data_IF_408292961542
#
_entry.id   IF_408292961542
#
_cell.length_a   1.000
_cell.length_b   1.000
_cell.length_c   1.000
_cell.angle_alpha   90.00
_cell.angle_beta   90.00
_cell.angle_gamma   90.00
#
_symmetry.space_group_name_H-M   'P 1'
#
loop_
_entity.id
_entity.type
_entity.pdbx_description
1 polymer ?
#
# COMPACT_ATOMS: atom_id res chain seq x y z
N UNK A 1 -5.36 16.58 13.61
CA UNK A 1 -6.60 16.21 14.34
C UNK A 1 -7.81 16.17 13.29
N UNK A 2 -8.26 15.10 13.02
CA UNK A 2 -9.29 14.74 12.08
C UNK A 2 -10.50 15.34 12.35
N UNK A 3 -11.07 15.89 11.17
CA UNK A 3 -12.33 16.59 11.90
C UNK A 3 -13.29 15.10 12.25
N UNK A 4 -14.66 15.95 12.83
CA UNK A 4 -15.99 14.97 12.64
C UNK A 4 -16.73 13.97 11.46
N UNK A 5 -16.35 12.67 11.35
CA UNK A 5 -16.79 11.86 10.13
C UNK A 5 -17.90 12.10 9.69
N UNK A 6 -18.45 12.85 8.42
CA UNK A 6 -19.24 12.75 8.40
C UNK A 6 -20.40 11.32 8.11
N UNK A 7 -21.77 11.65 8.70
CA UNK A 7 -22.74 10.49 8.17
C UNK A 7 -22.55 9.44 7.04
N UNK A 8 -22.71 10.16 5.79
CA UNK A 8 -22.54 9.79 4.26
C UNK A 8 -21.45 9.39 4.06
N UNK A 9 -20.31 9.27 4.79
CA UNK A 9 -18.88 8.38 4.88
C UNK A 9 -18.82 7.18 5.58
N UNK A 10 -19.64 7.20 6.52
CA UNK A 10 -19.89 6.23 7.37
C UNK A 10 -19.97 4.27 6.99
N UNK A 11 -20.92 4.68 6.09
CA UNK A 11 -20.70 3.15 5.30
C UNK A 11 -19.85 2.84 4.47
N UNK A 12 -19.28 3.54 4.17
CA UNK A 12 -17.40 3.29 3.56
C UNK A 12 -16.53 3.11 4.48
N UNK A 13 -16.37 3.78 5.06
CA UNK A 13 -15.29 3.43 6.56
C UNK A 13 -15.51 2.22 7.37
N UNK A 14 -16.90 1.74 7.42
CA UNK A 14 -17.32 0.03 8.10
C UNK A 14 -17.10 -0.62 6.80
N UNK A 15 -17.59 -0.95 5.47
CA UNK A 15 -17.38 -1.76 4.87
C UNK A 15 -15.69 -1.69 4.37
N UNK A 16 -14.88 -0.71 3.88
CA UNK A 16 -13.73 -0.61 4.15
C UNK A 16 -13.25 -1.52 5.57
N UNK A 17 -13.35 -0.88 6.72
CA UNK A 17 -12.74 -1.20 7.73
C UNK A 17 -12.91 -2.95 8.14
N UNK A 18 -13.70 -3.74 7.78
CA UNK A 18 -14.37 -4.96 7.44
C UNK A 18 -14.02 -6.06 7.16
N UNK A 19 -13.47 -5.18 5.44
CA UNK A 19 -12.66 -5.62 4.16
C UNK A 19 -10.85 -5.27 4.71
N UNK A 20 -10.72 -4.77 5.19
CA UNK A 20 -9.26 -4.53 5.78
C UNK A 20 -9.05 -5.60 6.85
N UNK A 21 -9.42 -5.42 7.44
CA UNK A 21 -9.65 -6.51 8.83
C UNK A 21 -9.21 -7.47 8.49
N UNK A 22 -10.75 -8.29 7.80
CA UNK A 22 -10.78 -10.10 7.05
C UNK A 22 -9.41 -10.18 6.58
N UNK A 23 -9.24 -9.10 5.37
CA UNK A 23 -7.87 -8.86 4.61
C UNK A 23 -6.85 -9.64 5.18
N UNK A 24 -6.38 -8.91 6.11
CA UNK A 24 -5.39 -9.21 6.98
C UNK A 24 -4.91 -10.28 7.18
N UNK A 25 -6.53 -10.58 8.05
CA UNK A 25 -6.28 -11.90 8.82
C UNK A 25 -6.45 -13.38 7.62
N UNK A 26 -6.61 -13.11 6.48
CA UNK A 26 -6.55 -14.22 5.18
C UNK A 26 -4.76 -14.00 5.18
N UNK A 27 -3.55 -13.56 5.55
CA UNK A 27 -2.94 -13.60 5.67
C UNK A 27 -2.08 -14.18 6.69
N UNK A 28 -2.98 -14.46 7.61
CA UNK A 28 -2.68 -15.41 9.28
C UNK A 28 -2.88 -16.72 9.11
N UNK A 29 -2.62 -17.27 10.58
CA UNK A 29 -2.99 -18.49 10.62
C UNK A 29 -4.40 -18.23 11.36
N UNK A 30 -5.94 -17.53 11.17
CA UNK A 30 -6.90 -17.13 11.86
C UNK A 30 -7.56 -17.62 9.96
N UNK A 31 -6.81 -17.50 9.46
CA UNK A 31 -7.94 -17.83 7.62
C UNK A 31 -8.47 -19.45 8.05
N UNK A 32 -7.40 -20.35 8.38
CA UNK A 32 -8.27 -21.15 8.23
C UNK A 32 -9.47 -21.40 8.73
N UNK A 33 -10.00 -20.47 9.80
CA UNK A 33 -11.78 -20.60 10.64
C UNK A 33 -12.40 -20.02 9.69
N UNK A 34 -11.99 -18.94 8.51
CA UNK A 34 -12.78 -18.70 7.96
C UNK A 34 -13.05 -18.18 6.31
N UNK A 35 -11.82 -19.28 5.86
CA UNK A 35 -11.17 -19.29 4.55
C UNK A 35 -13.17 -20.29 3.28
N UNK A 36 -12.63 -19.99 2.32
CA UNK A 36 -13.81 -20.83 1.26
C UNK A 36 -15.00 -19.77 1.27
N UNK A 37 -16.57 -20.33 2.09
CA UNK A 37 -17.72 -19.71 1.39
C UNK A 37 -17.97 -18.61 3.09
N UNK A 38 -17.41 -18.28 3.86
CA UNK A 38 -17.67 -17.54 4.65
C UNK A 38 -16.29 -16.08 4.50
N UNK A 39 -15.44 -16.74 3.92
CA UNK A 39 -15.00 -14.96 3.29
C UNK A 39 -15.20 -14.56 2.56
N UNK A 40 -15.89 -15.37 1.28
CA UNK A 40 -16.65 -15.00 0.54
C UNK A 40 -18.01 -13.95 0.91
N UNK A 41 -18.83 -14.31 1.93
CA UNK A 41 -20.02 -14.08 2.68
C UNK A 41 -19.83 -12.72 2.61
N UNK A 42 -18.35 -12.18 3.34
CA UNK A 42 -17.93 -11.26 4.24
C UNK A 42 -17.78 -10.42 2.84
N UNK A 43 -17.13 -10.60 2.26
CA UNK A 43 -16.81 -10.02 0.33
C UNK A 43 -18.16 -9.38 0.24
N UNK A 44 -18.74 -10.05 -0.48
CA UNK A 44 -20.14 -10.02 -0.71
C UNK A 44 -21.12 -8.88 0.17
N UNK A 45 -21.30 -9.25 1.72
CA UNK A 45 -21.25 -8.23 2.35
C UNK A 45 -20.89 -6.29 2.08
N UNK A 46 -19.77 -6.63 2.40
CA UNK A 46 -18.81 -5.61 2.28
C UNK A 46 -19.08 -4.82 0.86
N UNK A 47 -19.73 -5.33 -0.61
CA UNK A 47 -19.71 -5.15 -1.61
C UNK A 47 -21.50 -4.60 -1.59
N UNK A 48 -22.07 -5.19 -0.84
CA UNK A 48 -23.76 -4.60 -0.63
C UNK A 48 -23.57 -3.36 0.03
N UNK A 49 -22.82 -3.23 1.07
CA UNK A 49 -22.69 -1.80 2.03
C UNK A 49 -22.28 -0.39 1.08
N UNK A 50 -21.15 -1.24 0.10
CA UNK A 50 -20.67 0.12 -0.64
C UNK A 50 -21.69 0.40 -2.00
N UNK A 51 -22.58 -0.78 -2.03
CA UNK A 51 -23.35 -0.70 -3.14
C UNK A 51 -24.74 0.79 -2.73
N UNK A 52 -25.19 0.01 -1.45
CA UNK A 52 -25.68 0.71 -0.35
C UNK A 52 -25.43 2.16 -0.36
N UNK A 53 -24.36 2.41 -0.01
CA UNK A 53 -23.73 4.13 0.17
C UNK A 53 -23.64 4.37 -1.28
N UNK A 54 -23.57 3.96 -2.68
CA UNK A 54 -23.15 4.69 -3.66
C UNK A 54 -24.81 4.70 -4.15
N UNK A 55 -25.80 4.05 -3.74
CA UNK A 55 -27.34 4.05 -3.81
C UNK A 55 -27.82 5.84 -3.49
N UNK A 56 -27.46 5.80 -2.03
CA UNK A 56 -28.06 6.75 -1.22
C UNK A 56 -27.53 7.91 -0.70
N UNK A 57 -26.07 7.43 -1.06
CA UNK A 57 -25.23 8.94 -0.86
C UNK A 57 -24.87 9.59 -1.71
N UNK A 58 -24.63 9.00 -3.13
CA UNK A 58 -24.23 9.72 -4.15
C UNK A 58 -25.01 10.73 -5.05
N UNK A 59 -24.60 11.67 -5.27
CA UNK A 59 -25.36 12.78 -6.15
C UNK A 59 -26.16 12.60 -7.24
N UNK A 60 -27.15 12.87 -7.88
CA UNK A 60 -28.24 12.67 -8.61
C UNK A 60 -27.42 12.09 -9.69
N UNK A 61 -27.68 11.01 -9.80
CA UNK A 61 -26.48 9.74 -11.12
C UNK A 61 -26.87 10.41 -12.54
N UNK A 62 -28.18 10.91 -12.65
CA UNK A 62 -27.93 11.71 -14.06
C UNK A 62 -27.15 13.05 -14.06
N UNK A 63 -26.91 13.72 -13.28
CA UNK A 63 -26.03 14.81 -13.25
C UNK A 63 -24.13 14.71 -13.01
N UNK A 64 -24.02 13.36 -13.18
CA UNK A 64 -22.32 12.85 -12.53
C UNK A 64 -21.64 13.53 -14.07
N UNK A 65 -20.43 13.89 -13.98
CA UNK A 65 -19.58 14.86 -14.51
C UNK A 65 -19.23 13.61 -15.32
N UNK A 66 -18.95 13.48 -16.96
CA UNK A 66 -18.63 12.66 -17.47
C UNK A 66 -17.25 12.03 -17.47
N UNK A 67 -16.27 12.78 -16.75
CA UNK A 67 -15.11 12.68 -15.77
C UNK A 67 -15.16 11.48 -15.11
N UNK A 68 -16.16 11.52 -14.19
CA UNK A 68 -16.15 10.16 -12.70
C UNK A 68 -17.39 8.76 -13.76
N UNK A 69 -17.41 9.33 -14.85
CA UNK A 69 -18.54 8.10 -15.48
C UNK A 69 -17.07 7.10 -16.14
N UNK A 70 -16.64 7.92 -16.36
CA UNK A 70 -15.63 7.45 -17.79
C UNK A 70 -14.65 6.57 -16.37
N UNK A 71 -14.17 7.51 -15.34
CA UNK A 71 -13.16 6.61 -14.13
C UNK A 71 -14.42 5.41 -13.29
N UNK A 72 -15.66 5.82 -13.18
CA UNK A 72 -16.51 4.31 -12.56
C UNK A 72 -16.05 3.05 -13.51
N UNK A 73 -16.71 3.44 -15.55
CA UNK A 73 -15.86 2.70 -16.16
C UNK A 73 -14.85 1.88 -16.44
N UNK A 74 -13.86 3.09 -15.93
CA UNK A 74 -12.52 2.06 -16.39
C UNK A 74 -11.75 1.45 -14.73
N UNK A 75 -12.35 1.72 -13.50
CA UNK A 75 -12.28 1.10 -12.28
C UNK A 75 -12.99 -0.10 -12.38
N UNK A 76 -14.29 -0.42 -12.93
CA UNK A 76 -15.04 -1.77 -13.12
C UNK A 76 -14.72 -2.51 -14.10
N UNK A 77 -14.17 -2.33 -15.35
CA UNK A 77 -13.26 -2.43 -16.46
C UNK A 77 -11.64 -3.62 -15.87
N UNK A 78 -11.27 -2.44 -15.11
CA UNK A 78 -10.04 -2.67 -14.27
C UNK A 78 -9.84 -3.88 -13.22
N UNK A 79 -11.45 -3.55 -11.93
CA UNK A 79 -12.16 -5.12 -11.36
C UNK A 79 -11.92 -5.96 -12.11
N UNK A 80 -13.01 -6.17 -13.21
CA UNK A 80 -13.53 -7.27 -14.05
C UNK A 80 -12.25 -8.01 -14.61
N UNK A 81 -11.78 -7.19 -15.33
CA UNK A 81 -10.15 -8.08 -15.96
C UNK A 81 -9.22 -8.62 -14.65
N UNK A 82 -8.69 -7.97 -13.13
CA UNK A 82 -8.03 -8.46 -12.32
C UNK A 82 -8.53 -9.45 -11.79
N UNK A 83 -9.77 -9.51 -11.48
CA UNK A 83 -10.76 -10.67 -11.46
C UNK A 83 -10.51 -12.08 -12.24
N UNK A 84 -10.34 -11.93 -13.38
CA UNK A 84 -10.11 -12.97 -14.57
C UNK A 84 -8.95 -13.42 -14.33
N UNK A 85 -7.82 -12.57 -14.30
CA UNK A 85 -6.60 -12.92 -13.90
C UNK A 85 -6.27 -13.73 -12.46
N UNK A 86 -6.95 -13.15 -11.79
CA UNK A 86 -6.71 -13.99 -10.70
C UNK A 86 -7.04 -15.50 -10.73
N UNK A 87 -7.63 -16.17 -11.17
CA UNK A 87 -8.25 -17.66 -12.07
C UNK A 87 -8.27 -18.62 -10.22
N UNK A 88 -9.42 -17.65 -9.43
CA UNK A 88 -9.59 -18.58 -8.21
C UNK A 88 -9.03 -18.07 -7.16
N UNK A 89 -7.87 -17.73 -7.01
CA UNK A 89 -7.07 -16.92 -5.98
C UNK A 89 -7.72 -16.11 -5.38
N UNK A 90 -8.03 -16.51 -4.12
CA UNK A 90 -8.88 -15.19 -3.20
C UNK A 90 -7.73 -14.25 -2.85
N UNK A 91 -6.71 -14.49 -2.65
CA UNK A 91 -5.76 -12.90 -2.75
C UNK A 91 -5.54 -12.20 -3.59
N UNK A 92 -5.22 -12.74 -5.17
CA UNK A 92 -5.69 -12.28 -5.73
C UNK A 92 -6.39 -11.48 -6.44
N UNK A 93 -8.22 -11.70 -5.86
CA UNK A 93 -9.16 -11.19 -6.61
C UNK A 93 -9.47 -10.36 -5.37
N UNK A 94 -8.44 -9.80 -4.47
CA UNK A 94 -8.80 -8.68 -3.03
C UNK A 94 -8.04 -7.39 -4.56
N UNK A 95 -7.07 -7.67 -5.56
CA UNK A 95 -7.12 -6.24 -6.13
C UNK A 95 -7.88 -6.08 -7.35
N UNK A 96 -9.03 -7.13 -7.63
CA UNK A 96 -10.61 -6.37 -8.08
C UNK A 96 -11.21 -5.60 -7.04
N UNK A 97 -11.22 -5.81 -5.77
CA UNK A 97 -11.75 -5.00 -4.99
C UNK A 97 -10.82 -3.70 -4.59
N UNK A 98 -9.40 -3.59 -4.50
CA UNK A 98 -9.49 -2.06 -4.88
C UNK A 98 -9.89 -0.89 -5.40
N UNK A 99 -9.94 -1.77 -7.34
CA UNK A 99 -11.01 -0.45 -7.52
C UNK A 99 -11.98 -0.64 -8.14
N UNK A 100 -12.92 -1.33 -6.70
CA UNK A 100 -14.22 -1.22 -6.78
C UNK A 100 -14.29 -0.03 -5.39
N UNK A 101 -13.59 0.00 -4.79
CA UNK A 101 -13.45 0.35 -3.24
C UNK A 101 -12.75 2.49 -3.83
N UNK A 102 -11.71 1.88 -4.86
CA UNK A 102 -11.16 3.34 -5.30
C UNK A 102 -12.13 3.95 -5.88
N UNK A 103 -12.94 3.61 -6.96
CA UNK A 103 -14.01 4.29 -7.30
C UNK A 103 -14.94 5.36 -6.13
N UNK A 104 -15.60 3.98 -5.20
CA UNK A 104 -16.21 4.66 -4.02
C UNK A 104 -15.50 5.80 -3.07
N UNK A 105 -14.16 5.47 -3.29
CA UNK A 105 -13.32 6.41 -2.18
C UNK A 105 -13.49 8.01 -2.82
N UNK A 106 -13.73 8.03 -4.13
CA UNK A 106 -14.16 9.55 -4.27
C UNK A 106 -14.91 10.52 -3.91
N UNK A 107 -16.10 10.04 -3.28
CA UNK A 107 -17.05 10.40 -2.21
C UNK A 107 -16.99 10.79 -0.78
N UNK A 108 -15.49 10.52 -0.37
CA UNK A 108 -14.85 10.08 0.93
C UNK A 108 -13.67 10.69 1.06
N UNK A 109 -13.42 11.37 2.54
CA UNK A 109 -12.06 12.12 2.47
C UNK A 109 -11.05 11.34 2.98
N UNK A 110 -10.03 11.38 2.21
CA UNK A 110 -8.81 10.58 2.30
C UNK A 110 -8.08 10.43 3.42
N UNK A 111 -7.82 11.38 4.18
CA UNK A 111 -7.39 11.14 5.43
C UNK A 111 -8.33 10.35 6.59
N UNK A 112 -9.65 10.49 6.12
CA UNK A 112 -10.15 9.75 6.74
C UNK A 112 -10.15 7.89 7.13
N UNK A 113 -10.42 8.02 5.20
CA UNK A 113 -9.80 6.34 4.77
C UNK A 113 -8.58 6.15 5.73
N UNK A 114 -7.47 6.78 5.53
CA UNK A 114 -6.24 6.73 6.02
C UNK A 114 -6.07 6.51 7.43
N UNK A 115 -7.06 7.48 7.91
CA UNK A 115 -7.24 7.17 9.66
C UNK A 115 -7.51 5.74 10.05
N UNK A 116 -8.49 5.38 9.17
CA UNK A 116 -9.23 4.14 9.49
C UNK A 116 -8.54 3.24 9.17
N UNK A 117 -7.81 2.91 8.17
CA UNK A 117 -6.65 1.94 7.66
C UNK A 117 -5.33 1.83 8.61
N UNK A 118 -5.22 3.15 9.41
CA UNK A 118 -4.13 3.22 10.36
C UNK A 118 -4.63 1.92 11.82
N UNK A 119 -5.77 2.73 12.22
CA UNK A 119 -5.99 1.99 13.13
C UNK A 119 -6.51 0.39 13.01
N UNK A 120 -7.33 0.45 11.73
CA UNK A 120 -7.50 -1.67 11.58
C UNK A 120 -6.40 -2.15 11.29
N UNK A 121 -5.09 -1.48 11.05
CA UNK A 121 -4.13 -2.15 10.84
C UNK A 121 -3.38 -2.27 11.85
N UNK A 122 -3.68 -1.33 12.86
CA UNK A 122 -2.94 -1.68 14.23
C UNK A 122 -3.56 -2.90 14.94
N UNK A 123 -4.81 -2.56 15.37
CA UNK A 123 -5.70 -3.65 15.78
C UNK A 123 -5.47 -5.32 15.42
N UNK A 124 -5.54 -5.25 13.92
CA UNK A 124 -5.25 -6.81 13.61
C UNK A 124 -3.62 -7.08 13.71
N UNK A 125 -2.62 -5.77 13.67
CA UNK A 125 -1.35 -6.39 13.95
C UNK A 125 -1.08 -6.71 15.45
N UNK A 126 -1.84 -6.05 16.15
CA UNK A 126 -1.75 -6.45 18.13
C UNK A 126 -2.53 -7.72 18.24
N UNK A 127 -3.51 -7.88 17.31
CA UNK A 127 -4.35 -8.84 17.82
C UNK A 127 -3.80 -10.50 17.63
N UNK A 128 -3.43 -10.53 16.37
CA UNK A 128 -2.34 -11.51 15.45
C UNK A 128 -1.47 -12.01 16.49
N UNK A 129 -0.50 -11.03 16.79
CA UNK A 129 0.97 -11.13 17.29
C UNK A 129 0.58 -11.55 18.47
N UNK A 130 -0.36 -10.85 19.50
CA UNK A 130 -0.62 -11.26 20.72
C UNK A 130 -1.25 -12.71 20.84
N UNK A 131 -2.20 -13.35 19.55
CA UNK A 131 -2.93 -14.33 19.77
C UNK A 131 -2.12 -15.44 19.89
N UNK A 132 -0.69 -15.38 18.72
CA UNK A 132 0.51 -15.84 18.75
C UNK A 132 1.44 -16.04 19.84
N UNK A 133 1.36 -15.41 20.27
CA UNK A 133 2.08 -15.60 22.22
C UNK A 133 1.28 -15.78 23.28
N UNK A 134 0.49 -15.85 23.04
CA UNK A 134 -0.47 -16.28 23.78
C UNK A 134 -1.14 -18.05 23.48
N UNK A 135 -0.43 -18.57 22.43
CA UNK A 135 -0.84 -19.83 21.90
C UNK A 135 -2.46 -20.08 21.54
N UNK A 136 -2.91 -18.87 21.05
CA UNK A 136 -3.89 -18.68 20.09
C UNK A 136 -4.73 -19.59 18.53
N UNK A 137 -3.59 -19.23 18.32
CA UNK A 137 -2.81 -19.90 17.08
C UNK A 137 -1.18 -19.51 16.81
N UNK A 138 -1.36 -20.50 15.62
CA UNK A 138 0.15 -21.15 15.82
C UNK A 138 1.13 -20.23 15.45
N UNK A 139 2.24 -19.90 15.99
CA UNK A 139 3.44 -19.39 15.88
C UNK A 139 4.86 -20.19 15.15
N UNK A 140 4.58 -20.25 13.53
CA UNK A 140 5.05 -20.78 12.59
C UNK A 140 7.00 -20.52 12.80
N UNK A 141 8.21 -21.34 12.98
CA UNK A 141 8.93 -20.96 13.12
C UNK A 141 9.99 -21.33 11.40
N UNK A 142 10.36 -20.63 10.45
CA UNK A 142 10.64 -20.92 9.09
C UNK A 142 12.48 -20.55 9.03
N UNK A 143 12.87 -22.03 8.64
CA UNK A 143 14.23 -22.15 8.76
C UNK A 143 14.96 -21.43 7.04
N UNK A 144 15.66 -20.67 6.95
CA UNK A 144 15.31 -19.71 5.61
C UNK A 144 17.12 -19.33 5.63
N UNK A 145 17.86 -20.37 4.76
CA UNK A 145 19.40 -19.83 4.69
C UNK A 145 19.96 -19.77 5.88
N UNK A 146 19.52 -21.16 6.60
CA UNK A 146 20.37 -20.91 7.76
C UNK A 146 19.67 -20.36 9.14
N UNK A 147 18.87 -19.78 8.88
CA UNK A 147 18.34 -18.73 9.80
C UNK A 147 16.66 -18.84 10.30
N UNK A 148 16.89 -19.13 11.48
CA UNK A 148 15.36 -19.52 12.47
C UNK A 148 14.86 -17.69 12.44
N UNK A 149 13.29 -17.70 11.26
CA UNK A 149 12.34 -17.03 11.34
C UNK A 149 10.93 -16.95 11.91
N UNK A 150 10.81 -16.22 13.22
CA UNK A 150 9.03 -16.20 13.64
C UNK A 150 8.44 -15.68 12.25
N UNK A 151 7.50 -16.12 12.23
CA UNK A 151 6.15 -15.55 11.55
C UNK A 151 5.14 -14.88 12.38
N UNK A 152 5.21 -14.88 13.49
CA UNK A 152 4.12 -14.23 14.60
C UNK A 152 3.13 -14.16 14.75
N UNK A 153 2.50 -15.40 13.98
CA UNK A 153 1.02 -15.80 13.92
C UNK A 153 0.54 -15.75 12.75
N UNK A 154 1.10 -15.14 11.31
CA UNK A 154 1.58 -14.64 10.24
C UNK A 154 1.52 -15.61 9.33
N UNK A 155 1.27 -15.54 7.80
CA UNK A 155 1.52 -17.15 7.15
C UNK A 155 2.84 -16.81 6.49
N UNK A 156 3.91 -15.78 6.69
CA UNK A 156 5.37 -15.74 6.40
C UNK A 156 5.46 -14.40 7.23
N UNK A 157 7.14 -14.76 7.13
CA UNK A 157 7.60 -13.90 8.03
C UNK A 157 7.75 -11.94 7.63
N UNK A 158 8.16 -11.97 6.40
CA UNK A 158 7.88 -10.55 5.76
C UNK A 158 6.47 -9.50 6.30
N UNK A 159 5.28 -10.08 6.76
CA UNK A 159 4.17 -9.49 6.50
C UNK A 159 3.79 -8.71 7.97
N UNK A 160 4.29 -9.20 8.87
CA UNK A 160 3.95 -8.33 9.91
C UNK A 160 4.76 -6.48 10.06
N UNK A 161 5.90 -6.80 9.28
CA UNK A 161 7.02 -5.85 8.98
C UNK A 161 6.39 -4.96 7.81
N UNK A 162 5.77 -5.72 6.59
CA UNK A 162 5.18 -4.69 5.29
C UNK A 162 3.43 -3.85 6.48
N UNK A 163 2.98 -4.43 7.22
CA UNK A 163 1.78 -4.03 7.64
C UNK A 163 2.48 -2.58 8.90
N UNK A 164 3.43 -3.23 9.63
CA UNK A 164 4.27 -1.76 10.09
C UNK A 164 4.86 -0.65 9.54
N UNK A 165 5.12 -1.01 7.87
CA UNK A 165 5.36 -0.03 7.16
C UNK A 165 3.98 0.84 6.37
N UNK A 166 3.12 0.37 6.70
CA UNK A 166 1.76 0.95 5.75
C UNK A 166 1.55 2.09 7.36
N UNK A 167 1.17 1.33 8.31
CA UNK A 167 0.89 2.19 9.58
C UNK A 167 2.16 3.32 9.72
N UNK A 168 3.04 3.15 9.35
CA UNK A 168 4.56 4.34 9.69
C UNK A 168 3.69 5.48 8.54
N UNK A 169 3.90 4.79 7.15
CA UNK A 169 3.45 5.49 6.43
C UNK A 169 2.29 6.66 6.29
N UNK A 170 1.33 5.63 6.60
CA UNK A 170 -0.28 6.64 7.05
C UNK A 170 -0.37 7.85 8.29
N UNK A 171 0.89 7.16 9.82
CA UNK A 171 0.85 7.99 10.19
C UNK A 171 1.93 9.42 10.02
N UNK A 172 2.97 9.09 9.56
CA UNK A 172 3.53 10.18 8.63
C UNK A 172 2.39 11.10 8.26
N UNK A 173 1.58 10.63 6.91
CA UNK A 173 1.34 11.32 6.36
C UNK A 173 -0.18 12.04 6.62
N UNK A 174 -1.28 11.49 8.02
CA UNK A 174 -2.14 12.37 8.87
C UNK A 174 -1.54 13.28 10.10
N UNK A 175 -0.46 13.05 10.67
CA UNK A 175 -0.04 13.68 11.85
C UNK A 175 1.19 14.87 11.10
N UNK A 176 1.75 14.58 9.97
CA UNK A 176 2.46 15.51 9.38
C UNK A 176 3.64 16.09 9.91
N UNK A 177 3.97 17.44 10.37
CA UNK A 177 4.58 18.13 11.65
C UNK A 177 4.55 18.10 13.25
N UNK A 178 3.04 17.46 13.35
CA UNK A 178 2.24 17.15 14.60
C UNK A 178 2.72 15.27 15.10
N UNK A 179 2.95 15.09 14.42
CA UNK A 179 3.62 13.84 15.10
C UNK A 179 4.61 13.68 16.37
N UNK A 180 4.35 12.98 17.35
CA UNK A 180 4.92 13.06 18.18
C UNK A 180 6.61 12.30 18.26
N UNK A 181 7.84 12.84 19.57
CA UNK A 181 8.85 12.08 18.93
C UNK A 181 8.84 10.99 20.32
N UNK A 182 8.09 10.68 21.13
CA UNK A 182 7.53 9.22 21.51
C UNK A 182 6.79 8.72 20.31
N UNK A 183 6.26 8.89 19.51
CA UNK A 183 5.39 7.82 18.24
C UNK A 183 7.01 7.14 17.27
N UNK A 184 7.67 8.42 17.19
CA UNK A 184 9.16 8.22 16.36
C UNK A 184 9.90 6.77 16.99
N UNK A 185 9.92 7.38 18.44
CA UNK A 185 10.51 6.25 19.21
C UNK A 185 10.08 4.80 19.39
N UNK A 186 8.57 4.82 19.00
CA UNK A 186 7.65 3.88 19.79
C UNK A 186 7.93 3.17 18.63
N UNK A 187 8.00 3.22 17.07
CA UNK A 187 8.18 3.00 15.98
C UNK A 187 9.26 2.61 15.63
N UNK A 188 10.24 3.07 16.09
CA UNK A 188 11.95 2.32 16.15
C UNK A 188 11.85 1.48 16.88
N UNK A 189 11.01 0.90 18.11
CA UNK A 189 11.28 0.37 18.84
C UNK A 189 10.81 -1.22 18.56
N UNK A 190 9.55 -1.04 18.16
CA UNK A 190 8.83 -2.03 16.92
C UNK A 190 9.51 -2.57 15.74
N UNK A 191 10.19 -2.15 15.09
CA UNK A 191 10.95 -2.08 14.11
C UNK A 191 11.93 -2.77 14.47
N UNK A 192 13.01 -2.33 15.15
CA UNK A 192 13.72 -3.30 16.12
C UNK A 192 14.05 -4.85 16.43
N UNK A 193 12.78 -4.67 17.27
CA UNK A 193 11.85 -6.06 17.79
C UNK A 193 11.37 -6.79 16.50
N UNK A 194 10.82 -6.29 15.67
CA UNK A 194 11.00 -7.13 14.42
C UNK A 194 11.83 -7.57 13.41
N UNK A 195 12.79 -7.13 13.74
CA UNK A 195 14.25 -7.35 12.88
C UNK A 195 14.55 -8.47 13.87
N UNK A 196 14.51 -8.55 15.36
CA UNK A 196 15.23 -9.54 16.20
C UNK A 196 14.68 -10.60 15.70
N UNK A 197 13.53 -10.56 15.54
CA UNK A 197 12.13 -11.79 15.96
C UNK A 197 12.32 -12.57 14.38
N UNK A 198 12.17 -11.34 12.89
CA UNK A 198 11.57 -11.77 12.07
C UNK A 198 12.66 -12.45 11.08
N UNK A 199 13.73 -11.95 11.47
CA UNK A 199 15.23 -11.38 10.25
C UNK A 199 14.70 -10.88 9.53
N UNK A 200 13.59 -9.90 9.31
CA UNK A 200 13.25 -9.42 7.92
C UNK A 200 14.04 -7.74 7.23
N UNK A 201 15.54 -8.25 7.06
CA UNK A 201 16.79 -7.15 6.86
C UNK A 201 15.64 -5.79 6.34
N UNK A 202 15.57 -6.20 5.08
CA UNK A 202 14.64 -5.18 4.12
C UNK A 202 13.38 -4.12 4.07
N UNK A 203 12.59 -5.28 4.37
CA UNK A 203 11.11 -4.22 5.16
C UNK A 203 11.77 -3.70 6.29
N UNK A 204 12.34 -3.73 7.67
CA UNK A 204 12.50 -3.03 8.06
C UNK A 204 13.33 -2.01 7.91
N UNK A 205 14.63 -2.08 7.08
CA UNK A 205 15.45 -1.12 7.19
C UNK A 205 14.58 -0.22 5.88
N UNK A 206 13.53 -0.60 5.22
CA UNK A 206 13.01 0.79 5.06
C UNK A 206 12.23 1.76 5.52
N UNK A 207 11.75 0.47 6.45
CA UNK A 207 10.71 1.46 8.16
C UNK A 207 11.91 2.57 8.87
N UNK A 208 13.12 2.02 8.90
CA UNK A 208 14.20 2.26 9.41
C UNK A 208 14.54 4.01 8.77
N UNK A 209 14.73 3.94 7.45
CA UNK A 209 15.34 5.49 6.57
C UNK A 209 13.66 6.18 6.71
N UNK A 210 12.48 5.22 6.37
CA UNK A 210 11.48 6.53 6.73
C UNK A 210 11.39 6.60 7.76
N UNK A 211 11.74 6.41 8.78
CA UNK A 211 11.67 7.28 10.29
C UNK A 211 12.34 8.11 10.32
N UNK A 212 14.25 8.01 9.86
CA UNK A 212 14.69 8.81 9.94
C UNK A 212 14.53 10.61 8.67
N UNK A 213 13.78 10.21 8.21
CA UNK A 213 13.35 10.64 6.67
C UNK A 213 12.43 11.76 7.64
N UNK A 214 11.67 10.79 8.11
CA UNK A 214 9.68 11.72 9.28
C UNK A 214 10.73 12.28 10.11
N UNK A 215 11.70 12.19 10.91
CA UNK A 215 12.42 13.09 11.77
C UNK A 215 13.02 14.18 11.46
N UNK A 216 14.05 14.27 10.50
CA UNK A 216 14.86 15.21 10.19
C UNK A 216 13.59 16.22 9.45
N UNK A 217 12.24 15.82 8.77
CA UNK A 217 11.13 16.96 8.65
C UNK A 217 10.52 16.98 9.86
N UNK A 218 10.75 16.16 10.70
CA UNK A 218 10.05 17.49 12.23
C UNK A 218 11.29 18.35 12.60
N UNK A 219 12.55 17.69 12.85
CA UNK A 219 13.41 18.82 13.12
C UNK A 219 13.52 20.27 12.11
N UNK A 220 12.64 20.54 10.76
CA UNK A 220 12.75 21.28 10.20
C UNK A 220 13.57 21.74 9.05
N UNK A 221 14.48 20.47 8.98
CA UNK A 221 15.24 20.75 8.17
C UNK A 221 15.08 19.61 6.36
N UNK A 222 13.93 19.45 6.49
CA UNK A 222 13.13 18.74 5.25
C UNK A 222 13.14 19.88 4.48
N UNK A 223 13.61 19.96 3.58
CA UNK A 223 13.59 21.10 2.51
C UNK A 223 13.60 20.50 0.70
N UNK A 224 12.31 19.44 0.52
CA UNK A 224 11.94 18.83 -0.69
C UNK A 224 11.45 20.18 -1.38
N UNK A 225 10.93 20.82 -0.75
CA UNK A 225 9.73 22.19 -1.62
C UNK A 225 10.89 23.13 -2.44
N UNK A 226 11.95 23.02 -1.81
CA UNK A 226 13.19 24.28 -2.65
C UNK A 226 13.64 23.63 -3.62
N UNK A 227 13.52 22.37 -3.79
CA UNK A 227 14.74 21.48 -4.67
C UNK A 227 13.35 21.51 -5.96
N UNK A 228 13.68 22.09 -6.67
CA UNK A 228 12.40 21.70 -8.01
C UNK A 228 13.11 20.32 -8.66
N UNK A 229 13.98 20.06 -8.90
CA UNK A 229 14.80 19.05 -9.13
C UNK A 229 14.39 17.57 -8.24
N UNK A 230 14.33 17.78 -7.20
CA UNK A 230 14.49 16.80 -6.41
C UNK A 230 13.16 16.41 -6.04
N UNK A 231 11.93 17.41 -6.49
CA UNK A 231 10.21 17.49 -6.36
C UNK A 231 9.79 16.66 -7.55
N UNK A 232 10.86 16.83 -8.44
CA UNK A 232 10.52 16.02 -9.94
C UNK A 232 10.72 14.68 -9.96
N UNK A 233 12.04 14.36 -9.61
CA UNK A 233 12.66 13.22 -9.64
C UNK A 233 11.68 12.12 -8.48
N UNK A 234 11.33 12.59 -7.38
CA UNK A 234 9.94 11.99 -6.55
C UNK A 234 9.09 11.86 -7.49
N UNK A 235 8.34 12.52 -7.91
CA UNK A 235 7.15 12.74 -8.83
C UNK A 235 7.09 11.34 -9.85
N UNK A 236 8.54 11.05 -10.63
CA UNK A 236 8.70 10.15 -11.39
C UNK A 236 9.24 8.73 -11.02
N UNK A 237 9.49 8.88 -9.63
CA UNK A 237 10.33 7.67 -9.09
C UNK A 237 9.34 6.56 -9.40
N UNK A 238 8.32 6.36 -9.81
CA UNK A 238 7.39 4.90 -10.13
C UNK A 238 8.05 4.40 -11.35
N UNK A 239 7.68 5.57 -12.51
CA UNK A 239 8.39 4.94 -13.74
C UNK A 239 10.13 4.82 -13.82
N UNK A 240 10.74 5.79 -13.44
CA UNK A 240 12.17 5.73 -13.10
C UNK A 240 12.57 4.00 -12.47
N UNK A 241 11.75 3.98 -11.77
CA UNK A 241 12.58 2.15 -11.22
C UNK A 241 11.71 1.55 -11.85
N UNK A 242 10.34 1.38 -12.16
CA UNK A 242 9.84 0.66 -13.01
C UNK A 242 10.78 0.01 -14.07
N UNK A 243 11.04 0.98 -14.76
CA UNK A 243 12.25 0.83 -15.77
C UNK A 243 13.70 0.29 -15.21
N UNK A 244 13.97 0.74 -14.20
CA UNK A 244 15.54 0.53 -13.74
C UNK A 244 15.24 -1.25 -13.33
N UNK A 245 14.33 -1.55 -12.73
CA UNK A 245 13.97 -2.41 -12.25
C UNK A 245 13.54 -3.69 -13.49
N UNK A 246 12.83 -3.40 -14.29
CA UNK A 246 12.75 -4.43 -15.56
C UNK A 246 13.93 -4.51 -16.25
N UNK A 247 14.95 -3.53 -16.37
CA UNK A 247 15.69 -3.43 -17.30
C UNK A 247 16.68 -4.36 -16.44
N UNK A 248 17.14 -4.10 -15.40
CA UNK A 248 17.78 -5.01 -14.46
C UNK A 248 17.58 -6.48 -14.60
N UNK A 249 16.64 -7.20 -14.74
CA UNK A 249 15.69 -8.13 -14.58
C UNK A 249 15.77 -9.18 -16.28
N UNK A 250 15.62 -7.99 -17.00
CA UNK A 250 15.91 -8.52 -18.61
C UNK A 250 17.33 -8.93 -18.66
N UNK A 251 18.48 -7.89 -18.13
CA UNK A 251 19.44 -8.05 -18.13
C UNK A 251 20.58 -8.83 -17.84
N UNK A 252 19.69 -9.63 -16.58
CA UNK A 252 20.44 -10.22 -15.12
C UNK A 252 20.78 -11.65 -15.89
N UNK A 253 22.32 -11.74 -15.92
CA UNK A 253 23.19 -12.65 -16.40
C UNK A 253 24.26 -13.37 -14.99
N UNK A 254 23.23 -14.35 -14.70
CA UNK A 254 24.21 -15.63 -13.64
C UNK A 254 25.56 -14.98 -13.67
N UNK A 255 26.15 -15.53 -14.82
CA UNK A 255 27.13 -16.00 -16.09
C UNK A 255 28.12 -14.87 -14.73
N UNK A 256 27.40 -13.47 -15.39
CA UNK A 256 28.08 -12.28 -15.03
C UNK A 256 28.35 -12.34 -13.51
N UNK A 257 29.63 -12.22 -12.96
CA UNK A 257 30.10 -11.62 -11.45
C UNK A 257 29.76 -10.62 -10.49
N UNK A 258 29.37 -9.72 -11.24
CA UNK A 258 28.90 -8.30 -10.56
C UNK A 258 27.44 -8.59 -10.29
N UNK A 259 26.82 -8.71 -11.24
CA UNK A 259 25.20 -9.07 -11.35
C UNK A 259 25.27 -10.14 -10.12
N UNK A 260 25.75 -11.27 -10.45
CA UNK A 260 25.56 -12.44 -8.78
C UNK A 260 25.57 -11.81 -7.63
N UNK A 261 26.63 -10.63 -7.72
CA UNK A 261 27.33 -10.17 -6.66
C UNK A 261 26.03 -9.65 -5.87
N UNK A 262 25.73 -8.78 -6.89
CA UNK A 262 24.34 -7.48 -6.80
C UNK A 262 23.05 -8.21 -6.46
N UNK A 263 22.82 -9.70 -7.28
CA UNK A 263 22.13 -10.70 -6.73
C UNK A 263 21.59 -11.13 -5.49
N UNK A 264 22.98 -11.78 -4.91
CA UNK A 264 22.93 -12.04 -3.56
C UNK A 264 22.65 -10.88 -2.42
N UNK A 265 22.81 -9.86 -2.50
CA UNK A 265 22.25 -8.57 -2.27
C UNK A 265 20.47 -8.55 -2.11
N UNK A 266 20.51 -8.68 -3.06
CA UNK A 266 19.03 -8.91 -3.24
C UNK A 266 18.29 -9.80 -2.99
N UNK A 267 18.71 -10.77 -2.00
CA UNK A 267 17.97 -12.71 -1.81
C UNK A 267 17.36 -13.26 -2.92
N UNK A 268 18.11 -12.91 -4.30
CA UNK A 268 17.70 -13.47 -5.30
C UNK A 268 16.65 -13.06 -6.15
N UNK A 269 16.56 -12.01 -5.96
CA UNK A 269 14.97 -11.58 -6.78
C UNK A 269 15.58 -11.38 -7.78
N UNK A 270 16.86 -10.63 -8.41
CA UNK A 270 16.95 -10.59 -9.72
C UNK A 270 16.65 -12.41 -10.85
N UNK A 271 17.24 -13.25 -9.89
CA UNK A 271 17.70 -14.82 -10.14
C UNK A 271 16.27 -15.15 -10.98
N UNK A 272 15.22 -14.87 -9.88
CA UNK A 272 13.64 -15.67 -10.07
C UNK A 272 13.10 -14.96 -10.84
N UNK A 273 13.36 -13.59 -11.11
CA UNK A 273 12.76 -12.60 -11.70
C UNK A 273 13.37 -12.67 -13.15
N UNK A 274 14.19 -13.23 -13.59
CA UNK A 274 14.91 -13.43 -14.83
C UNK A 274 14.46 -15.31 -15.24
N UNK A 275 14.17 -16.08 -14.41
CA UNK A 275 13.81 -17.52 -14.79
C UNK A 275 12.06 -16.97 -14.59
N UNK A 276 11.64 -16.38 -14.05
CA UNK A 276 10.21 -16.04 -14.50
C UNK A 276 9.71 -15.72 -15.94
N UNK A 277 10.74 -14.77 -16.34
CA UNK A 277 10.76 -13.93 -17.89
C UNK A 277 11.20 -15.11 -18.68
N UNK A 278 12.13 -16.06 -18.23
CA UNK A 278 12.05 -17.16 -19.27
C UNK A 278 10.99 -18.14 -19.27
N UNK A 279 10.44 -18.16 -18.36
CA UNK A 279 9.49 -19.54 -18.25
C UNK A 279 7.94 -19.20 -18.77
N UNK A 280 7.88 -17.71 -18.52
CA UNK A 280 6.18 -16.88 -18.94
C UNK A 280 6.59 -15.71 -20.10
N UNK A 281 8.02 -15.35 -20.15
CA UNK A 281 7.80 -14.13 -21.17
C UNK A 281 6.98 -12.64 -20.37
N UNK A 282 6.67 -11.75 -21.06
CA UNK A 282 5.49 -10.89 -21.22
C UNK A 282 4.80 -10.75 -22.31
N UNK A 283 3.53 -10.46 -21.89
CA UNK A 283 2.43 -10.19 -22.66
C UNK A 283 1.47 -8.99 -22.59
N UNK A 284 0.98 -8.53 -23.75
CA UNK A 284 0.39 -7.45 -23.60
C UNK A 284 -0.56 -7.11 -22.92
N UNK A 285 -1.63 -7.85 -22.91
CA UNK A 285 -2.93 -8.36 -22.15
C UNK A 285 -2.67 -8.97 -20.22
N UNK A 286 -1.44 -9.37 -20.40
CA UNK A 286 -0.91 -9.92 -18.85
C UNK A 286 -1.08 -11.98 -19.18
N UNK A 287 -0.59 -12.71 -18.32
CA UNK A 287 -1.17 -14.02 -18.45
C UNK A 287 -1.02 -14.41 -16.94
N UNK A 288 -2.13 -15.58 -17.01
CA UNK A 288 -1.76 -16.60 -15.32
C UNK A 288 -0.33 -16.93 -14.81
N UNK A 289 -0.60 -16.52 -14.26
CA UNK A 289 1.26 -17.30 -13.51
C UNK A 289 1.42 -17.89 -11.78
N UNK A 290 1.75 -18.89 -11.88
CA UNK A 290 1.65 -19.57 -10.76
C UNK A 290 3.03 -19.20 -9.83
N UNK A 291 2.80 -18.28 -8.85
CA UNK A 291 3.79 -17.98 -7.93
C UNK A 291 3.90 -19.06 -6.72
N UNK A 292 5.02 -19.46 -6.74
CA UNK A 292 5.22 -20.57 -5.46
C UNK A 292 6.74 -20.29 -5.02
N UNK A 293 6.21 -19.54 -3.28
CA UNK A 293 7.02 -18.78 -2.59
C UNK A 293 7.23 -19.54 -1.38
N UNK A 294 7.99 -19.12 -0.43
CA UNK A 294 8.71 -19.74 0.55
C UNK A 294 7.65 -19.42 1.77
N UNK A 295 6.33 -19.34 1.90
CA UNK A 295 4.96 -18.85 2.47
C UNK A 295 4.22 -19.92 3.28
N UNK A 296 3.31 -19.96 3.88
CA UNK A 296 2.65 -21.05 4.66
C UNK A 296 1.09 -20.92 4.02
N UNK A 297 0.56 -21.95 3.62
CA UNK A 297 -0.72 -22.09 3.31
C UNK A 297 -1.53 -21.67 4.73
N UNK A 298 -2.93 -22.16 4.29
CA UNK A 298 -3.87 -21.78 5.70
C UNK A 298 -3.66 -22.21 6.88
N UNK A 299 -3.08 -23.68 6.82
CA UNK A 299 -2.92 -25.25 7.72
C UNK A 299 -1.77 -25.02 7.88
N UNK A 300 -1.12 -24.18 7.78
CA UNK A 300 0.67 -23.89 7.99
C UNK A 300 1.54 -24.50 7.14
N UNK A 301 1.12 -25.59 6.03
CA UNK A 301 1.92 -26.05 5.28
C UNK A 301 2.84 -25.30 4.42
N UNK A 302 4.07 -25.91 3.77
CA UNK A 302 4.78 -25.42 2.76
C UNK A 302 4.11 -25.46 1.40
N UNK A 303 3.94 -24.33 0.30
CA UNK A 303 3.42 -24.07 -0.60
C UNK A 303 3.98 -25.59 -1.23
N UNK A 304 3.44 -26.16 -1.83
CA UNK A 304 4.13 -27.22 -2.90
C UNK A 304 4.88 -26.60 -4.04
N UNK A 305 5.62 -27.15 -4.92
CA UNK A 305 6.22 -26.87 -6.45
C UNK A 305 7.55 -26.22 -6.16
N UNK A 306 8.12 -26.36 -7.30
CA UNK A 306 9.68 -25.79 -7.65
C UNK A 306 9.51 -23.91 -7.10
N UNK A 307 10.60 -23.36 -6.63
CA UNK A 307 10.23 -22.06 -5.90
C UNK A 307 10.38 -21.32 -7.11
N UNK A 308 9.53 -20.50 -7.46
CA UNK A 308 9.12 -19.55 -8.37
C UNK A 308 8.33 -18.37 -7.87
N UNK A 309 8.80 -17.09 -7.51
CA UNK A 309 8.33 -16.07 -6.48
C UNK A 309 9.01 -14.61 -7.09
N UNK A 310 8.45 -13.64 -7.87
CA UNK A 310 8.91 -12.50 -8.06
C UNK A 310 8.50 -11.30 -7.26
N UNK A 311 9.21 -11.47 -6.55
CA UNK A 311 8.96 -9.94 -5.40
C UNK A 311 9.08 -8.69 -5.98
N UNK A 312 9.55 -8.48 -7.12
CA UNK A 312 9.31 -6.83 -7.77
C UNK A 312 8.06 -6.65 -7.88
N UNK A 313 7.14 -5.93 -7.27
CA UNK A 313 6.12 -5.43 -7.94
C UNK A 313 6.17 -4.98 -9.29
N UNK A 314 7.22 -4.01 -9.37
CA UNK A 314 7.60 -3.85 -11.20
C UNK A 314 7.30 -4.60 -11.82
N UNK A 315 8.05 -6.18 -11.71
CA UNK A 315 8.06 -7.02 -12.76
C UNK A 315 6.77 -7.90 -12.46
N UNK A 316 6.18 -8.30 -11.29
CA UNK A 316 5.68 -8.78 -10.94
C UNK A 316 4.19 -8.52 -11.54
N UNK A 317 3.84 -7.13 -11.70
CA UNK A 317 2.88 -6.32 -12.56
C UNK A 317 2.60 -6.63 -14.04
N UNK A 318 4.14 -6.18 -14.70
CA UNK A 318 4.49 -6.50 -15.64
C UNK A 318 3.92 -7.39 -16.20
N UNK A 319 4.69 -9.11 -15.58
CA UNK A 319 3.93 -10.35 -16.50
C UNK A 319 2.84 -10.88 -16.22
N UNK A 320 1.80 -10.31 -14.55
CA UNK A 320 1.52 -10.89 -14.36
C UNK A 320 -0.58 -10.05 -15.48
N UNK A 321 -0.45 -8.55 -15.54
CA UNK A 321 -1.06 -7.56 -15.92
C UNK A 321 -0.95 -7.62 -17.12
N UNK A 322 0.58 -7.63 -17.59
CA UNK A 322 0.56 -6.88 -18.82
C UNK A 322 1.07 -6.23 -19.10
N UNK A 323 1.63 -5.18 -20.23
CA UNK A 323 2.22 -3.99 -20.30
C UNK A 323 1.43 -2.73 -20.33
N UNK A 324 0.26 -2.97 -20.88
CA UNK A 324 -0.82 -2.26 -20.72
C UNK A 324 -1.33 -1.95 -19.27
N UNK A 325 -2.01 -2.77 -18.71
CA UNK A 325 -2.09 -2.76 -17.00
C UNK A 325 -1.39 -2.06 -16.60
N UNK A 326 0.00 -2.15 -16.84
CA UNK A 326 1.43 -1.36 -15.96
C UNK A 326 1.55 -0.37 -16.48
N UNK A 327 1.58 -0.07 -17.53
CA UNK A 327 1.48 1.51 -18.37
C UNK A 327 0.50 2.55 -17.28
N UNK A 328 -0.70 1.99 -17.74
CA UNK A 328 -1.83 2.56 -17.03
C UNK A 328 -1.67 3.13 -15.63
N UNK A 329 -1.04 2.03 -14.55
CA UNK A 329 -0.97 2.02 -13.62
C UNK A 329 0.02 2.89 -13.14
N UNK A 330 1.35 2.89 -13.82
CA UNK A 330 2.50 3.34 -13.40
C UNK A 330 1.62 5.17 -13.27
N UNK A 331 1.17 5.38 -14.69
CA UNK A 331 0.71 6.49 -15.28
C UNK A 331 -0.11 7.08 -13.92
N UNK A 332 -1.21 6.40 -13.49
CA UNK A 332 -2.06 6.99 -12.43
C UNK A 332 -1.54 7.35 -11.18
N UNK A 333 -0.33 6.71 -10.70
CA UNK A 333 0.97 6.67 -9.30
C UNK A 333 1.49 7.71 -9.73
N UNK A 334 2.35 8.20 -10.95
CA UNK A 334 2.90 9.59 -11.39
C UNK A 334 2.40 10.28 -11.56
N UNK A 335 0.87 10.40 -11.77
CA UNK A 335 0.40 11.71 -11.73
C UNK A 335 0.06 12.35 -10.48
N UNK A 336 -0.76 11.22 -9.57
CA UNK A 336 -1.09 11.45 -8.03
C UNK A 336 -0.03 11.90 -7.71
N UNK A 337 1.50 11.67 -7.72
CA UNK A 337 2.55 12.20 -7.20
C UNK A 337 2.78 13.76 -7.83
N UNK A 338 2.91 13.89 -9.04
CA UNK A 338 2.95 15.15 -9.65
C UNK A 338 1.91 16.26 -9.29
N UNK A 339 0.71 16.36 -8.61
CA UNK A 339 -0.41 16.52 -8.35
C UNK A 339 -0.29 17.08 -7.03
N UNK A 340 0.73 15.71 -6.04
CA UNK A 340 1.18 16.22 -4.56
C UNK A 340 2.27 17.60 -4.96
N UNK A 341 3.08 17.51 -5.91
CA UNK A 341 3.80 18.01 -5.57
C UNK A 341 3.52 19.71 -6.72
N UNK A 342 2.73 20.06 -7.68
CA UNK A 342 1.59 21.35 -7.91
C UNK A 342 0.78 21.79 -6.70
N UNK A 343 0.67 20.91 -5.84
CA UNK A 343 -0.34 21.21 -4.43
C UNK A 343 0.34 21.60 -3.24
N UNK A 344 2.03 21.38 -3.33
CA UNK A 344 3.20 21.32 -2.20
C UNK A 344 2.75 20.24 -0.98
N UNK A 345 2.07 19.19 -1.27
CA UNK A 345 1.59 18.24 -0.48
C UNK A 345 2.71 17.76 0.01
N UNK A 346 3.95 18.03 0.49
CA UNK A 346 5.23 17.31 0.76
C UNK A 346 5.17 16.09 1.56
N UNK A 347 4.24 15.80 2.36
CA UNK A 347 3.97 14.45 2.84
C UNK A 347 3.35 13.57 2.01
N UNK A 348 2.45 13.88 1.67
CA UNK A 348 2.24 13.20 0.38
C UNK A 348 3.06 12.71 -0.93
N UNK A 349 3.79 13.62 -1.37
CA UNK A 349 4.83 13.41 -2.23
C UNK A 349 5.82 12.21 -1.23
N UNK A 350 6.51 12.66 -0.01
CA UNK A 350 7.14 11.59 0.61
C UNK A 350 6.98 10.55 0.69
N UNK A 351 5.67 10.33 1.07
CA UNK A 351 4.91 8.33 1.73
C UNK A 351 4.61 7.87 0.10
N UNK A 352 4.50 8.87 -1.31
CA UNK A 352 4.35 7.98 -2.51
C UNK A 352 5.90 7.79 -2.72
N UNK A 353 6.75 8.47 -2.51
CA UNK A 353 8.33 8.40 -2.84
C UNK A 353 8.82 7.10 -2.28
N UNK A 354 8.63 7.32 -0.99
CA UNK A 354 8.86 5.50 0.07
C UNK A 354 7.75 4.77 -1.02
N UNK A 355 6.96 4.31 -1.08
CA UNK A 355 5.96 3.73 -1.78
C UNK A 355 6.53 3.26 -2.70
N UNK A 356 7.19 4.05 -3.78
CA UNK A 356 8.22 3.35 -5.26
C UNK A 356 8.95 2.70 -5.05
N UNK A 357 9.90 3.09 -3.95
CA UNK A 357 10.99 2.95 -3.14
C UNK A 357 10.46 1.16 -2.77
N UNK A 358 10.16 1.14 -2.25
CA UNK A 358 9.43 -0.12 -1.01
C UNK A 358 8.69 -0.80 -2.24
N UNK A 359 7.92 -0.57 -3.72
CA UNK A 359 7.79 -1.48 -4.85
C UNK A 359 8.88 -2.03 -5.59
N UNK A 360 10.19 -1.69 -5.63
CA UNK A 360 11.24 -2.37 -5.93
C UNK A 360 11.93 -3.65 -5.14
N UNK A 361 11.11 -3.71 -3.67
CA UNK A 361 11.67 -5.20 -3.01
C UNK A 361 10.33 -5.96 -2.51
N UNK A 362 9.54 -5.84 -2.92
CA UNK A 362 8.23 -6.22 -1.87
C UNK A 362 6.89 -6.00 -3.05
N UNK A 363 5.83 -6.97 -3.55
CA UNK A 363 5.05 -6.83 -4.35
C UNK A 363 3.57 -6.95 -3.15
N UNK A 364 3.80 -7.10 -2.36
CA UNK A 364 2.61 -7.26 -1.37
C UNK A 364 1.80 -5.49 -1.49
N UNK A 365 2.36 -4.75 -1.83
CA UNK A 365 1.73 -3.05 -1.72
C UNK A 365 0.65 -3.35 -3.37
N UNK A 366 0.82 -4.34 -3.81
CA UNK A 366 -0.43 -4.62 -4.78
C UNK A 366 -1.73 -4.88 -4.06
N UNK A 367 -1.79 -5.51 -2.39
CA UNK A 367 -3.08 -5.17 -1.91
C UNK A 367 -3.13 -4.17 -1.19
N UNK A 368 -4.38 -4.19 -1.06
CA UNK A 368 -5.30 -2.74 -0.74
C UNK A 368 -5.20 -2.81 0.93
N UNK A 369 -4.84 -4.00 1.35
CA UNK A 369 -4.46 -4.18 3.01
C UNK A 369 -3.36 -3.96 4.05
N UNK A 370 -2.55 -4.24 2.64
CA UNK A 370 -0.78 -3.88 2.92
C UNK A 370 -0.67 -2.34 2.52
N UNK A 371 -1.43 -2.10 1.71
CA UNK A 371 -0.94 -0.63 1.23
C UNK A 371 -2.70 0.57 0.46
N UNK A 372 -2.57 1.13 1.68
CA UNK A 372 -4.07 2.01 1.78
C UNK A 372 -3.93 3.23 1.07
N UNK A 373 -1.97 3.30 0.46
CA UNK A 373 -1.75 4.15 -0.01
C UNK A 373 -2.84 4.54 -1.15
N UNK A 374 -3.30 3.70 -1.71
CA UNK A 374 -3.99 3.53 -3.16
C UNK A 374 -4.87 4.65 -3.28
N UNK A 375 -5.80 4.52 -2.25
CA UNK A 375 -7.02 5.56 -1.84
C UNK A 375 -6.53 7.19 -2.30
N UNK A 376 -5.16 7.31 -2.52
CA UNK A 376 -4.78 8.72 -2.53
C UNK A 376 -5.05 9.01 -4.15
N UNK A 377 -5.37 7.68 -5.07
CA UNK A 377 -5.32 7.67 -6.52
C UNK A 377 -6.81 8.14 -6.94
N UNK A 378 -7.73 7.90 -5.64
CA UNK A 378 -8.96 8.88 -5.77
C UNK A 378 -9.24 9.72 -6.60
N UNK A 379 -8.19 10.27 -5.78
CA UNK A 379 -8.15 12.31 -6.47
C UNK A 379 -7.42 12.79 -8.17
N UNK A 380 -7.27 11.52 -8.43
CA UNK A 380 -6.98 11.54 -9.87
C UNK A 380 -8.53 11.41 -10.59
N UNK A 381 -9.42 11.04 -9.67
CA UNK A 381 -11.25 10.45 -10.27
C UNK A 381 -12.09 11.77 -9.60
N UNK A 382 -11.85 12.12 -8.50
CA UNK A 382 -13.05 12.79 -7.85
C UNK A 382 -13.17 14.04 -7.91
N UNK A 383 -14.27 15.37 -8.16
CA UNK A 383 -14.08 15.86 -8.55
C UNK A 383 -14.39 17.06 -7.37
N UNK A 384 -14.62 16.77 -6.00
CA UNK A 384 -14.78 17.37 -5.13
C UNK A 384 -12.99 17.72 -4.32
N UNK A 385 -12.69 18.65 -4.63
CA UNK A 385 -11.34 19.03 -3.87
C UNK A 385 -12.07 19.91 -2.71
N UNK A 386 -11.89 19.28 -1.67
CA UNK A 386 -11.96 20.06 -0.28
C UNK A 386 -11.06 19.90 0.68
N UNK A 387 -9.55 20.53 0.97
CA UNK A 387 -9.09 20.52 1.72
C UNK A 387 -9.22 21.49 2.52
N UNK A 388 -8.89 21.41 4.22
CA UNK A 388 -9.25 22.57 5.04
C UNK A 388 -8.09 23.25 4.72
N UNK A 389 -8.77 24.99 4.44
CA UNK A 389 -7.97 26.01 4.63
C UNK A 389 -6.52 26.15 5.02
N UNK A 390 -5.83 26.21 4.84
CA UNK A 390 -4.63 26.53 5.28
C UNK A 390 -4.46 27.58 6.19
N UNK A 391 -5.01 27.59 7.48
CA UNK A 391 -5.05 28.65 8.63
C UNK A 391 -3.73 29.75 8.15
N UNK A 392 -4.21 30.84 7.35
CA UNK A 392 -3.00 31.93 7.50
C UNK A 392 -2.62 31.60 8.97
N UNK A 393 -1.55 31.69 9.53
CA UNK A 393 -1.57 32.30 10.35
C UNK A 393 -1.47 33.85 10.08
N UNK A 394 -2.45 34.59 10.82
CA UNK A 394 -2.35 35.89 10.82
C UNK A 394 -0.69 36.69 11.11
N UNK A 395 -0.73 36.99 10.58
CA UNK A 395 0.89 37.95 10.55
C UNK A 395 0.42 38.66 12.31
N UNK A 396 1.40 38.37 13.39
CA UNK A 396 1.00 39.11 14.45
C UNK A 396 1.84 40.44 14.49
N UNK A 397 1.02 41.35 14.44
CA UNK A 397 0.98 42.82 14.44
C UNK A 397 -0.10 43.33 13.28
N UNK A 398 -1.03 43.63 13.44
CA UNK A 398 -1.42 45.10 13.24
C UNK A 398 -2.71 45.55 14.06
N UNK A 399 -2.49 46.02 14.86
CA UNK A 399 -3.35 46.77 16.08
C UNK A 399 -4.11 48.36 14.62
N UNK A 400 -4.98 48.11 14.53
CA UNK A 400 -5.76 49.00 13.92
C UNK A 400 -6.58 49.70 15.38
N UNK A 401 -5.79 50.93 15.57
CA UNK A 401 -6.27 51.84 16.11
C UNK A 401 -6.59 52.72 15.53
N UNK A 402 -8.43 52.65 15.05
CA UNK A 402 -9.12 54.19 14.90
C UNK A 402 -10.30 53.59 15.14
N UNK A 403 -10.65 54.26 16.29
CA UNK A 403 -11.93 54.95 16.89
C UNK A 403 -11.74 56.47 16.88
N UNK A 404 -12.40 57.13 16.34
CA UNK A 404 -12.80 58.75 16.02
C UNK A 404 -13.53 59.21 16.51
N UNK A 405 -13.81 60.77 17.25
CA UNK A 405 -14.86 61.51 17.43
C UNK A 405 -14.99 61.44 19.14
N UNK A 406 -14.87 62.74 19.79
CA UNK A 406 -15.15 64.11 19.59
C UNK A 406 -13.72 65.01 20.11
#
# INVERSE_FOLDING_TARGET
MVRRIPLCELPFLISFGIYMFFGILTQTMYYQYFSGSLYRLILGGCVLILAFQELIFSRDWLRLPVREIGGGLLCLLAAAYTWKIADGNMLQRSVAFLFLYLFCARNVDYLHIAEAARIVSWIVLVFVVVSAKLGVIENFYLEINGRTRQCLGFRYTLLPPAILCNIVMLTILIRKESIWISELVLFLVISLWMYVVTQSRLSVLMNLVLLAVAALYKLGMGTIEKHRILSWLMAFSFVILAGLCIWATFAYNEKTKWMRALDSLLNHRLYYGRQSLDLYGVSLFGQKIEWVGAGLDQNGQMISGRYLYVDCFYVMILQRYGILFTMVLLAALTLTAAVAVRRGDRYLLLVLFFMALHCVLDDLFLYPFYNSLWFALAWVFGSQLRLPERRKSSPAGQRTINGGTV
#
